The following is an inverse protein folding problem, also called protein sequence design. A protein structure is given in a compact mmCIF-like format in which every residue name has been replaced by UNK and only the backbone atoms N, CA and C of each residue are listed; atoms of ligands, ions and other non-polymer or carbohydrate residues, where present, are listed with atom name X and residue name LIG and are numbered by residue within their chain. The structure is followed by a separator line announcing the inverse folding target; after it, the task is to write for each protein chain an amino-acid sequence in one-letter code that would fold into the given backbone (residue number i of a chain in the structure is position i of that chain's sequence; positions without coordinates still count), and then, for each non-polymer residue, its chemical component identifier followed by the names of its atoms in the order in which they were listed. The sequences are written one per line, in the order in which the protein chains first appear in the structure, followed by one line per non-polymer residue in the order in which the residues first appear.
data_IF_622009848058
#
_entry.id   IF_622009848058
#
_cell.length_a   1.000
_cell.length_b   1.000
_cell.length_c   1.000
_cell.angle_alpha   90.00
_cell.angle_beta   90.00
_cell.angle_gamma   90.00
#
_symmetry.space_group_name_H-M   'P 1'
#
loop_
_entity.id
_entity.type
_entity.pdbx_description
1 polymer ?
#
# COMPACT_ATOMS: atom_id res chain seq x y z
N UNK A 1 1.70 -17.11 22.60
CA UNK A 1 2.07 -15.72 21.99
C UNK A 1 2.17 -16.06 20.27
N UNK A 2 1.42 -14.87 19.97
CA UNK A 2 1.06 -15.02 18.38
C UNK A 2 2.15 -14.65 17.39
N UNK A 3 2.61 -15.47 16.71
CA UNK A 3 3.55 -15.61 16.07
C UNK A 3 3.48 -14.97 14.39
N UNK A 4 4.45 -14.09 13.75
CA UNK A 4 4.14 -13.51 12.48
C UNK A 4 4.78 -14.76 11.83
N UNK A 5 4.01 -15.05 10.78
CA UNK A 5 4.69 -16.56 10.03
C UNK A 5 5.18 -16.39 8.43
N UNK A 6 4.05 -14.93 7.93
CA UNK A 6 4.05 -14.56 6.67
C UNK A 6 4.13 -13.23 6.13
N UNK A 7 4.84 -12.86 5.00
CA UNK A 7 4.22 -11.44 4.45
C UNK A 7 4.60 -11.56 3.06
N UNK A 8 3.56 -10.55 2.73
CA UNK A 8 3.01 -10.44 0.94
C UNK A 8 2.77 -8.95 0.85
N UNK A 9 3.62 -8.41 -0.19
CA UNK A 9 4.22 -7.41 -0.82
C UNK A 9 2.85 -6.99 -2.12
N UNK A 10 2.20 -5.71 -1.96
CA UNK A 10 1.45 -5.87 -3.25
C UNK A 10 1.70 -4.19 -3.56
N UNK A 11 2.26 -4.24 -5.07
CA UNK A 11 2.54 -2.93 -5.53
C UNK A 11 1.48 -2.36 -6.34
N UNK A 12 0.74 -1.32 -5.20
CA UNK A 12 -0.99 -0.89 -6.25
C UNK A 12 -0.89 0.41 -6.56
N UNK A 13 -1.24 1.04 -7.47
CA UNK A 13 -1.33 1.99 -8.47
C UNK A 13 -2.96 2.48 -8.76
N UNK A 14 -3.17 3.81 -8.21
CA UNK A 14 -4.11 4.48 -8.71
C UNK A 14 -4.08 5.33 -9.83
N UNK A 15 -4.52 5.67 -11.43
CA UNK A 15 -4.33 6.43 -12.52
C UNK A 15 -4.95 7.98 -12.03
N UNK A 16 -4.52 8.45 -10.77
CA UNK A 16 -4.93 10.09 -10.27
C UNK A 16 -4.17 10.97 -11.63
N UNK A 17 -3.07 10.98 -12.10
CA UNK A 17 -2.72 11.75 -13.25
C UNK A 17 -3.55 11.81 -14.04
N UNK A 18 -4.72 10.69 -14.50
CA UNK A 18 -6.01 11.19 -15.34
C UNK A 18 -6.78 12.42 -14.74
N UNK A 19 -6.98 12.63 -13.77
CA UNK A 19 -8.06 13.92 -13.24
C UNK A 19 -6.83 14.80 -13.13
N UNK A 20 -5.99 14.85 -13.21
CA UNK A 20 -4.50 15.74 -12.52
C UNK A 20 -4.83 16.06 -10.81
N UNK A 21 -5.49 14.77 -9.92
CA UNK A 21 -6.08 14.54 -8.49
C UNK A 21 -4.23 14.66 -8.23
N UNK A 22 -4.42 15.46 -6.67
CA UNK A 22 -2.88 16.08 -6.13
C UNK A 22 -1.74 16.39 -7.30
N UNK A 23 -1.77 16.95 -8.17
CA UNK A 23 -0.99 17.77 -8.97
C UNK A 23 -0.73 18.90 -8.62
N UNK A 24 0.92 19.25 -7.74
CA UNK A 24 1.24 20.32 -7.35
C UNK A 24 2.71 21.22 -8.10
N UNK A 25 3.21 21.90 -7.93
CA UNK A 25 4.35 22.60 -8.70
C UNK A 25 5.95 21.81 -8.65
N UNK A 26 5.45 20.60 -7.77
CA UNK A 26 6.76 19.78 -7.85
C UNK A 26 6.41 18.82 -8.67
N UNK A 27 4.96 18.14 -8.07
CA UNK A 27 4.70 17.12 -8.33
C UNK A 27 3.86 16.90 -9.74
N UNK A 28 3.74 17.46 -10.96
CA UNK A 28 2.74 17.53 -12.26
C UNK A 28 1.38 17.10 -12.85
N UNK A 29 1.97 15.68 -12.38
CA UNK A 29 1.00 14.15 -13.00
C UNK A 29 0.63 12.82 -11.96
N UNK A 30 0.98 13.05 -10.80
CA UNK A 30 1.37 11.67 -9.55
C UNK A 30 0.08 10.86 -10.05
N UNK A 31 0.90 9.90 -10.02
CA UNK A 31 -0.28 8.28 -9.89
C UNK A 31 0.21 8.08 -8.25
N UNK A 32 -0.98 8.11 -7.55
CA UNK A 32 -0.76 7.50 -6.28
C UNK A 32 -0.52 6.33 -5.87
N UNK A 33 0.20 5.36 -5.45
CA UNK A 33 0.33 4.28 -5.31
C UNK A 33 0.55 3.87 -3.59
N UNK A 34 0.73 2.84 -3.53
CA UNK A 34 1.09 2.29 -2.07
C UNK A 34 2.06 0.93 -2.51
N UNK A 35 3.03 0.89 -1.62
CA UNK A 35 3.49 -0.57 -1.08
C UNK A 35 2.64 -1.23 -0.07
N UNK A 36 2.24 -1.99 -0.53
CA UNK A 36 0.94 -2.77 0.49
C UNK A 36 1.63 -3.58 1.00
N UNK A 37 1.65 -3.90 2.29
CA UNK A 37 1.98 -5.26 2.80
C UNK A 37 0.94 -5.89 3.76
N UNK A 38 0.84 -6.98 3.71
CA UNK A 38 0.02 -7.85 4.57
C UNK A 38 1.11 -9.06 5.48
N UNK A 39 0.97 -8.61 7.15
CA UNK A 39 1.36 -10.06 7.56
C UNK A 39 0.45 -11.22 8.24
N UNK A 40 0.96 -12.05 7.23
CA UNK A 40 0.07 -13.04 8.27
C UNK A 40 0.55 -13.86 9.38
N UNK A 41 -0.44 -13.88 10.58
CA UNK A 41 -0.29 -14.26 11.92
C UNK A 41 -0.31 -16.00 11.90
N UNK A 42 0.34 -16.64 12.99
CA UNK A 42 -0.41 -18.05 13.15
C UNK A 42 -1.68 -18.22 13.82
N UNK A 43 -2.57 -17.57 13.54
CA UNK A 43 -3.71 -17.77 14.18
C UNK A 43 -4.66 -17.25 12.85
N UNK A 44 -5.63 -18.26 12.58
CA UNK A 44 -6.21 -18.30 11.25
C UNK A 44 -7.64 -16.78 11.60
N UNK A 45 -7.66 -16.06 10.61
CA UNK A 45 -7.81 -15.01 10.31
C UNK A 45 -7.43 -13.49 11.18
N UNK A 46 -6.44 -13.98 11.64
CA UNK A 46 -5.49 -12.79 12.30
C UNK A 46 -4.61 -11.94 11.19
N UNK A 47 -4.91 -10.90 10.66
CA UNK A 47 -3.81 -10.49 9.71
C UNK A 47 -3.32 -9.07 10.22
N UNK A 48 -1.94 -8.41 9.88
CA UNK A 48 -1.64 -7.04 10.25
C UNK A 48 -1.94 -6.69 8.71
N UNK A 49 -2.17 -5.35 8.72
CA UNK A 49 -2.12 -4.45 7.39
C UNK A 49 -1.10 -3.03 7.31
N UNK A 50 -0.32 -2.84 6.22
CA UNK A 50 0.22 -1.40 6.51
C UNK A 50 0.75 -0.71 4.70
N UNK A 51 1.20 0.03 4.62
CA UNK A 51 1.25 0.70 3.37
C UNK A 51 2.38 1.74 3.61
N UNK A 52 2.79 1.85 2.57
CA UNK A 52 3.80 3.63 2.36
C UNK A 52 3.03 3.95 1.37
N UNK A 53 2.86 5.24 1.30
CA UNK A 53 2.22 5.95 0.41
C UNK A 53 3.50 6.52 -0.51
N UNK A 54 3.29 6.40 -1.63
CA UNK A 54 4.11 7.46 -2.63
C UNK A 54 3.92 8.16 -4.17
#
# INVERSE_FOLDING_TARGET
MTTITGLRTIDLRFPTSAGLDGSDAMNPDPDYSAAYVVLDADTDGLEGHGLTFT
#
